data_IF_531606273960
#
_entry.id   IF_531606273960
#
_cell.length_a   1.000
_cell.length_b   1.000
_cell.length_c   1.000
_cell.angle_alpha   90.00
_cell.angle_beta   90.00
_cell.angle_gamma   90.00
#
_symmetry.space_group_name_H-M   'P 1'
#
loop_
_entity.id
_entity.type
_entity.pdbx_description
1 polymer ?
2 non-polymer ?
3 water ?
#
# COMPACT_ATOMS: atom_id res chain seq x y z
N UNK A 11 3.18 1.34 21.27
CA UNK A 11 2.00 2.12 20.92
C UNK A 11 0.71 1.29 20.89
N UNK A 12 -0.41 1.95 21.17
CA UNK A 12 -1.71 1.31 21.16
C UNK A 12 -2.02 0.71 19.79
N UNK A 13 -2.41 -0.57 19.78
CA UNK A 13 -2.81 -1.24 18.57
C UNK A 13 -4.33 -1.40 18.55
N UNK A 14 -4.81 -2.33 17.73
CA UNK A 14 -6.23 -2.61 17.59
C UNK A 14 -6.48 -4.08 17.86
N UNK A 15 -7.55 -4.37 18.62
CA UNK A 15 -8.15 -5.69 18.61
C UNK A 15 -9.24 -5.71 17.54
N UNK A 16 -9.16 -6.62 16.55
CA UNK A 16 -10.08 -6.55 15.41
C UNK A 16 -11.55 -6.56 15.77
N UNK A 17 -11.96 -7.37 16.76
CA UNK A 17 -13.37 -7.48 17.10
C UNK A 17 -13.91 -6.27 17.87
N UNK A 18 -13.05 -5.36 18.32
CA UNK A 18 -13.49 -4.16 19.02
C UNK A 18 -13.55 -2.94 18.11
N UNK A 19 -13.61 -3.15 16.81
CA UNK A 19 -13.65 -2.06 15.84
C UNK A 19 -15.04 -1.94 15.26
N UNK A 20 -15.32 -0.76 14.71
CA UNK A 20 -16.49 -0.55 13.86
C UNK A 20 -16.13 -0.91 12.43
N UNK A 21 -16.94 -1.77 11.82
CA UNK A 21 -16.67 -2.25 10.47
C UNK A 21 -17.69 -1.65 9.49
N UNK A 22 -17.18 -1.05 8.41
CA UNK A 22 -18.01 -0.46 7.38
C UNK A 22 -17.90 -1.20 6.06
N UNK A 23 -19.01 -1.22 5.31
CA UNK A 23 -19.07 -1.85 4.00
C UNK A 23 -19.75 -0.91 3.02
N UNK A 24 -19.18 -0.77 1.82
CA UNK A 24 -19.74 0.07 0.77
C UNK A 24 -19.68 -0.69 -0.54
N UNK A 25 -20.79 -0.70 -1.27
CA UNK A 25 -20.85 -1.31 -2.60
C UNK A 25 -20.51 -0.26 -3.65
N UNK A 26 -19.37 -0.43 -4.32
CA UNK A 26 -18.96 0.57 -5.32
C UNK A 26 -19.34 0.15 -6.73
N UNK A 27 -19.69 -1.11 -6.93
CA UNK A 27 -20.08 -1.69 -8.23
C UNK A 27 -20.81 -3.01 -7.97
N UNK A 28 -21.57 -3.53 -8.96
CA UNK A 28 -22.48 -4.66 -8.67
C UNK A 28 -21.94 -5.78 -7.82
N UNK A 29 -20.78 -6.35 -8.17
CA UNK A 29 -20.24 -7.46 -7.40
C UNK A 29 -18.98 -7.08 -6.64
N UNK A 30 -18.80 -5.79 -6.33
CA UNK A 30 -17.62 -5.30 -5.66
C UNK A 30 -18.06 -4.43 -4.48
N UNK A 31 -17.68 -4.85 -3.28
CA UNK A 31 -17.95 -4.10 -2.06
C UNK A 31 -16.64 -3.93 -1.30
N UNK A 32 -16.39 -2.73 -0.81
CA UNK A 32 -15.19 -2.43 -0.05
C UNK A 32 -15.47 -2.42 1.45
N UNK A 33 -14.56 -3.00 2.21
CA UNK A 33 -14.66 -3.07 3.65
C UNK A 33 -13.62 -2.16 4.28
N UNK A 34 -14.00 -1.49 5.37
CA UNK A 34 -13.06 -0.63 6.07
C UNK A 34 -13.36 -0.68 7.55
N UNK A 35 -12.40 -0.19 8.32
CA UNK A 35 -12.51 -0.03 9.76
C UNK A 35 -12.45 1.45 10.07
N UNK A 36 -13.26 1.90 11.04
CA UNK A 36 -13.49 3.32 11.26
C UNK A 36 -13.38 3.67 12.73
N UNK A 37 -12.67 4.77 13.04
CA UNK A 37 -12.57 5.22 14.42
C UNK A 37 -12.23 6.71 14.43
N UNK A 38 -12.90 7.47 15.29
CA UNK A 38 -12.58 8.86 15.52
C UNK A 38 -13.56 9.82 14.85
N UNK A 39 -13.47 11.09 15.24
CA UNK A 39 -14.21 12.19 14.64
C UNK A 39 -13.23 13.25 14.15
N UNK A 40 -13.69 14.11 13.23
CA UNK A 40 -12.84 15.11 12.63
C UNK A 40 -12.61 14.84 11.16
N UNK A 41 -11.67 15.56 10.52
CA UNK A 41 -11.40 15.37 9.09
C UNK A 41 -11.17 13.91 8.72
N UNK A 42 -11.65 13.53 7.53
CA UNK A 42 -11.55 12.15 7.08
C UNK A 42 -10.15 11.83 6.59
N UNK A 43 -9.59 10.73 7.07
CA UNK A 43 -8.27 10.26 6.65
C UNK A 43 -8.43 8.82 6.21
N UNK A 44 -8.17 8.57 4.94
CA UNK A 44 -8.31 7.24 4.37
C UNK A 44 -6.94 6.62 4.23
N UNK A 45 -6.77 5.42 4.79
CA UNK A 45 -5.50 4.71 4.81
C UNK A 45 -5.55 3.51 3.88
N UNK A 46 -4.55 3.40 2.99
CA UNK A 46 -4.55 2.39 1.92
C UNK A 46 -3.26 1.57 1.98
N UNK A 47 -3.37 0.32 2.44
CA UNK A 47 -2.22 -0.55 2.66
C UNK A 47 -1.63 -1.03 1.33
N UNK A 48 -0.52 -1.77 1.44
CA UNK A 48 0.17 -2.33 0.30
C UNK A 48 0.10 -3.86 0.26
N UNK A 49 0.98 -4.42 -0.57
CA UNK A 49 1.01 -5.86 -0.85
C UNK A 49 2.05 -6.54 0.05
N UNK A 50 1.73 -7.67 0.69
CA UNK A 50 0.39 -8.26 0.80
C UNK A 50 -0.16 -8.02 2.19
N UNK A 51 -0.92 -6.94 2.37
CA UNK A 51 -1.24 -6.52 3.72
C UNK A 51 -2.75 -6.49 3.97
N UNK A 52 -3.25 -5.46 4.65
CA UNK A 52 -4.55 -5.48 5.30
C UNK A 52 -4.71 -4.15 6.03
N UNK A 53 -5.96 -3.81 6.37
CA UNK A 53 -6.20 -2.64 7.22
C UNK A 53 -5.42 -2.76 8.52
N UNK A 54 -5.21 -3.98 8.98
CA UNK A 54 -4.48 -4.25 10.21
C UNK A 54 -3.03 -3.77 10.16
N UNK A 55 -2.48 -3.55 8.95
CA UNK A 55 -1.13 -3.01 8.88
C UNK A 55 -1.03 -1.62 9.46
N UNK A 56 -2.16 -0.91 9.57
CA UNK A 56 -2.23 0.41 10.17
C UNK A 56 -2.61 0.39 11.65
N UNK A 57 -2.50 -0.77 12.31
CA UNK A 57 -3.00 -0.93 13.67
C UNK A 57 -2.38 0.05 14.67
N UNK A 58 -1.13 0.46 14.45
CA UNK A 58 -0.51 1.43 15.36
C UNK A 58 -0.85 2.86 15.01
N UNK A 59 -1.34 3.11 13.79
CA UNK A 59 -1.68 4.46 13.37
C UNK A 59 -3.13 4.81 13.67
N UNK A 60 -4.03 3.84 13.54
CA UNK A 60 -5.47 4.11 13.65
C UNK A 60 -5.82 4.77 14.98
N UNK A 61 -5.47 4.20 16.15
CA UNK A 61 -5.82 4.87 17.40
C UNK A 61 -5.04 6.15 17.64
N UNK A 62 -3.81 6.26 17.10
CA UNK A 62 -3.05 7.48 17.26
C UNK A 62 -3.68 8.63 16.47
N UNK A 63 -4.00 8.40 15.19
CA UNK A 63 -4.65 9.47 14.41
C UNK A 63 -6.00 9.86 15.00
N UNK A 64 -6.83 8.88 15.36
CA UNK A 64 -8.12 9.21 15.97
C UNK A 64 -7.92 10.09 17.20
N UNK A 65 -6.97 9.72 18.07
CA UNK A 65 -6.72 10.51 19.27
C UNK A 65 -6.22 11.92 18.94
N UNK A 66 -5.62 12.12 17.77
CA UNK A 66 -5.14 13.44 17.36
C UNK A 66 -6.24 14.30 16.76
N UNK A 67 -7.46 13.79 16.65
CA UNK A 67 -8.58 14.54 16.12
C UNK A 67 -8.98 14.22 14.69
N UNK A 68 -8.80 12.99 14.22
CA UNK A 68 -9.12 12.63 12.85
C UNK A 68 -10.07 11.45 12.84
N UNK A 69 -10.90 11.40 11.80
CA UNK A 69 -11.78 10.28 11.53
C UNK A 69 -11.06 9.35 10.56
N UNK A 70 -10.63 8.19 11.06
CA UNK A 70 -9.80 7.26 10.30
C UNK A 70 -10.66 6.22 9.63
N UNK A 71 -10.42 5.99 8.34
CA UNK A 71 -11.04 4.91 7.57
C UNK A 71 -9.89 4.07 7.03
N UNK A 72 -9.68 2.89 7.61
CA UNK A 72 -8.58 2.02 7.21
C UNK A 72 -9.14 0.93 6.30
N UNK A 73 -8.75 0.98 5.02
CA UNK A 73 -9.31 0.13 3.99
C UNK A 73 -8.74 -1.28 4.03
N UNK A 74 -9.60 -2.23 3.68
CA UNK A 74 -9.20 -3.51 3.09
C UNK A 74 -9.28 -3.25 1.60
N UNK A 75 -8.14 -3.11 0.93
CA UNK A 75 -8.15 -2.77 -0.49
C UNK A 75 -8.79 -3.91 -1.29
N UNK A 76 -9.14 -3.62 -2.53
CA UNK A 76 -9.82 -4.61 -3.35
C UNK A 76 -8.92 -5.82 -3.54
N UNK A 77 -9.48 -7.02 -3.34
CA UNK A 77 -8.73 -8.26 -3.35
C UNK A 77 -8.32 -8.77 -1.98
N UNK A 78 -8.53 -7.99 -0.93
CA UNK A 78 -7.96 -8.29 0.38
C UNK A 78 -9.05 -8.46 1.42
N UNK A 79 -8.83 -9.42 2.32
CA UNK A 79 -9.55 -9.43 3.59
C UNK A 79 -11.04 -9.60 3.41
N UNK A 80 -11.81 -8.62 3.88
CA UNK A 80 -13.25 -8.63 3.77
C UNK A 80 -13.76 -7.86 2.56
N UNK A 81 -12.89 -7.22 1.79
CA UNK A 81 -13.31 -6.60 0.55
C UNK A 81 -13.45 -7.63 -0.55
N UNK A 82 -14.30 -7.33 -1.54
CA UNK A 82 -14.51 -8.25 -2.64
C UNK A 82 -13.22 -8.47 -3.41
N UNK A 83 -13.10 -9.66 -4.00
CA UNK A 83 -11.95 -10.03 -4.82
C UNK A 83 -12.48 -10.56 -6.14
N UNK A 84 -12.88 -9.66 -7.06
CA UNK A 84 -13.36 -10.13 -8.36
C UNK A 84 -12.27 -10.92 -9.07
N UNK A 85 -12.66 -11.81 -9.97
CA UNK A 85 -11.68 -12.71 -10.59
C UNK A 85 -10.86 -12.08 -11.71
N UNK A 86 -11.40 -11.08 -12.39
CA UNK A 86 -10.77 -10.54 -13.58
C UNK A 86 -9.51 -9.75 -13.24
N UNK A 87 -8.45 -9.96 -14.02
CA UNK A 87 -7.17 -9.30 -13.74
C UNK A 87 -7.27 -7.79 -13.94
N UNK A 88 -8.03 -7.36 -14.95
CA UNK A 88 -8.19 -5.95 -15.28
C UNK A 88 -9.00 -5.18 -14.24
N UNK A 89 -9.71 -5.87 -13.34
CA UNK A 89 -10.37 -5.18 -12.25
C UNK A 89 -9.37 -4.53 -11.29
N UNK A 90 -8.08 -4.85 -11.40
CA UNK A 90 -7.08 -4.39 -10.47
C UNK A 90 -6.12 -3.38 -11.09
N UNK A 91 -6.47 -2.82 -12.25
CA UNK A 91 -5.66 -1.74 -12.79
C UNK A 91 -5.95 -0.46 -12.03
N UNK A 92 -5.00 0.48 -12.10
CA UNK A 92 -5.12 1.68 -11.27
C UNK A 92 -6.33 2.52 -11.67
N UNK A 93 -6.68 2.55 -12.96
CA UNK A 93 -7.82 3.34 -13.40
C UNK A 93 -9.10 2.90 -12.70
N UNK A 94 -9.36 1.59 -12.70
CA UNK A 94 -10.55 1.07 -12.04
C UNK A 94 -10.47 1.27 -10.53
N UNK A 95 -9.31 0.99 -9.94
CA UNK A 95 -9.17 1.10 -8.49
C UNK A 95 -9.44 2.52 -8.01
N UNK A 96 -8.93 3.51 -8.73
CA UNK A 96 -9.10 4.89 -8.28
C UNK A 96 -10.55 5.34 -8.39
N UNK A 97 -11.24 4.96 -9.47
CA UNK A 97 -12.61 5.41 -9.62
C UNK A 97 -13.52 4.74 -8.61
N UNK A 98 -13.20 3.52 -8.21
CA UNK A 98 -13.93 2.88 -7.12
C UNK A 98 -13.72 3.61 -5.81
N UNK A 99 -12.53 4.14 -5.57
CA UNK A 99 -12.32 4.92 -4.35
C UNK A 99 -13.08 6.24 -4.41
N UNK A 100 -13.25 6.80 -5.60
CA UNK A 100 -14.08 7.99 -5.75
C UNK A 100 -15.53 7.66 -5.46
N UNK A 101 -16.04 6.54 -6.02
CA UNK A 101 -17.38 6.08 -5.69
C UNK A 101 -17.54 5.86 -4.20
N UNK A 102 -16.52 5.28 -3.56
CA UNK A 102 -16.49 5.06 -2.12
C UNK A 102 -16.79 6.36 -1.37
N UNK A 103 -16.01 7.41 -1.65
CA UNK A 103 -16.29 8.71 -1.07
C UNK A 103 -17.73 9.16 -1.34
N UNK A 104 -18.19 9.00 -2.59
CA UNK A 104 -19.56 9.41 -2.94
C UNK A 104 -20.59 8.73 -2.06
N UNK A 105 -20.44 7.41 -1.88
CA UNK A 105 -21.43 6.68 -1.11
C UNK A 105 -21.40 7.07 0.36
N UNK A 106 -20.23 7.45 0.88
CA UNK A 106 -20.12 7.95 2.24
C UNK A 106 -20.52 9.41 2.37
N UNK A 107 -20.81 10.09 1.26
CA UNK A 107 -21.14 11.50 1.33
C UNK A 107 -19.97 12.37 1.77
N UNK A 108 -18.77 12.08 1.30
CA UNK A 108 -17.57 12.83 1.63
C UNK A 108 -17.10 13.60 0.40
N UNK A 109 -17.08 14.94 0.51
CA UNK A 109 -16.60 15.75 -0.60
C UNK A 109 -15.13 15.49 -0.88
N UNK A 110 -14.34 15.24 0.17
CA UNK A 110 -12.93 14.93 0.00
C UNK A 110 -12.44 14.21 1.25
N UNK A 111 -11.26 13.60 1.13
CA UNK A 111 -10.58 13.03 2.27
C UNK A 111 -9.07 13.17 2.10
N UNK A 112 -8.36 13.07 3.22
CA UNK A 112 -6.92 12.87 3.16
C UNK A 112 -6.65 11.43 2.77
N UNK A 113 -5.68 11.22 1.89
CA UNK A 113 -5.31 9.88 1.48
C UNK A 113 -3.88 9.58 1.90
N UNK A 114 -3.68 8.48 2.60
CA UNK A 114 -2.37 8.02 3.06
C UNK A 114 -2.22 6.56 2.62
N UNK A 115 -1.15 6.27 1.89
CA UNK A 115 -0.92 4.93 1.38
C UNK A 115 0.51 4.48 1.61
N UNK A 116 0.71 3.18 1.44
CA UNK A 116 2.01 2.55 1.58
C UNK A 116 2.13 1.45 0.53
N UNK A 117 3.27 1.40 -0.15
CA UNK A 117 3.54 0.37 -1.16
C UNK A 117 2.58 0.57 -2.32
N UNK A 118 1.87 -0.47 -2.79
CA UNK A 118 0.86 -0.28 -3.83
C UNK A 118 -0.17 0.76 -3.43
N UNK A 119 -0.60 0.75 -2.15
CA UNK A 119 -1.49 1.79 -1.67
C UNK A 119 -0.95 3.20 -1.86
N UNK A 120 0.37 3.36 -1.77
CA UNK A 120 0.95 4.68 -1.97
C UNK A 120 0.93 5.09 -3.43
N UNK A 121 1.12 4.12 -4.33
CA UNK A 121 0.94 4.37 -5.74
C UNK A 121 -0.49 4.80 -6.03
N UNK A 122 -1.46 4.16 -5.37
CA UNK A 122 -2.86 4.48 -5.63
C UNK A 122 -3.21 5.89 -5.17
N UNK A 123 -2.70 6.32 -4.01
CA UNK A 123 -3.04 7.65 -3.51
C UNK A 123 -2.32 8.72 -4.32
N UNK A 124 -1.16 8.42 -4.91
CA UNK A 124 -0.55 9.39 -5.82
C UNK A 124 -1.43 9.62 -7.04
N UNK A 125 -2.03 8.56 -7.59
CA UNK A 125 -2.85 8.73 -8.78
C UNK A 125 -4.23 9.30 -8.44
N UNK A 126 -4.74 9.03 -7.24
CA UNK A 126 -5.90 9.76 -6.74
C UNK A 126 -5.62 11.26 -6.68
N UNK A 127 -4.44 11.64 -6.17
CA UNK A 127 -4.07 13.05 -6.16
C UNK A 127 -3.91 13.60 -7.56
N UNK A 128 -3.53 12.76 -8.52
CA UNK A 128 -3.19 13.25 -9.84
C UNK A 128 -4.44 13.40 -10.72
N UNK A 129 -5.35 12.43 -10.68
CA UNK A 129 -6.54 12.50 -11.53
C UNK A 129 -7.76 13.01 -10.81
N UNK A 130 -7.82 12.93 -9.48
CA UNK A 130 -8.97 13.41 -8.71
C UNK A 130 -8.53 14.34 -7.58
N UNK A 131 -7.72 15.37 -7.88
CA UNK A 131 -7.33 16.29 -6.81
C UNK A 131 -8.52 16.95 -6.17
N UNK A 132 -9.61 17.12 -6.92
CA UNK A 132 -10.80 17.76 -6.33
C UNK A 132 -11.28 16.97 -5.11
N UNK A 133 -11.10 15.64 -5.09
CA UNK A 133 -11.59 14.81 -3.99
C UNK A 133 -10.55 14.48 -2.93
N UNK A 134 -9.34 15.04 -3.03
CA UNK A 134 -8.23 14.67 -2.15
C UNK A 134 -7.80 15.94 -1.40
N UNK A 135 -8.10 15.99 -0.10
CA UNK A 135 -7.70 17.15 0.69
C UNK A 135 -6.17 17.24 0.78
N UNK A 136 -5.52 16.10 0.98
CA UNK A 136 -4.08 16.04 1.11
C UNK A 136 -3.68 14.60 0.94
N UNK A 137 -2.42 14.38 0.54
CA UNK A 137 -1.96 13.06 0.16
C UNK A 137 -0.61 12.80 0.80
N UNK A 138 -0.40 11.57 1.24
CA UNK A 138 0.85 11.15 1.86
C UNK A 138 1.14 9.73 1.45
N UNK A 139 2.40 9.47 1.10
CA UNK A 139 2.86 8.15 0.73
C UNK A 139 4.04 7.76 1.62
N UNK A 140 4.02 6.51 2.08
CA UNK A 140 5.19 5.93 2.72
C UNK A 140 5.91 5.04 1.73
N UNK A 141 7.22 5.30 1.54
CA UNK A 141 8.11 4.51 0.68
C UNK A 141 7.86 4.73 -0.80
N UNK A 142 6.61 4.59 -1.23
CA UNK A 142 6.30 4.67 -2.65
C UNK A 142 6.46 6.08 -3.19
N UNK A 143 7.36 6.33 -4.12
CA UNK A 143 7.48 7.65 -4.73
C UNK A 143 6.55 7.78 -5.94
N UNK A 144 6.38 9.03 -6.37
CA UNK A 144 5.64 9.37 -7.58
C UNK A 144 6.63 9.74 -8.66
N UNK A 145 6.77 8.87 -9.65
CA UNK A 145 7.59 9.14 -10.83
C UNK A 145 6.65 9.26 -12.02
N UNK A 146 6.70 10.36 -12.77
CA UNK A 146 5.80 10.50 -13.92
C UNK A 146 6.09 9.42 -14.96
N UNK A 147 5.02 8.95 -15.60
CA UNK A 147 5.15 7.92 -16.62
C UNK A 147 5.98 8.43 -17.80
N UNK A 148 6.91 7.59 -18.26
CA UNK A 148 7.74 7.91 -19.41
C UNK A 148 7.09 7.33 -20.66
N UNK A 149 6.51 8.16 -21.54
CA UNK A 149 5.79 7.61 -22.70
C UNK A 149 6.71 7.01 -23.75
N UNK A 150 8.03 7.06 -23.53
CA UNK A 150 8.98 6.48 -24.46
C UNK A 150 9.60 5.20 -23.93
N UNK A 151 9.30 4.83 -22.68
CA UNK A 151 9.89 3.68 -22.01
C UNK A 151 8.76 2.72 -21.63
N UNK A 152 8.70 1.56 -22.30
CA UNK A 152 7.71 0.55 -21.97
C UNK A 152 7.96 0.02 -20.56
N UNK A 153 6.91 -0.51 -19.91
CA UNK A 153 7.10 -0.98 -18.52
C UNK A 153 8.06 -2.15 -18.41
N UNK A 154 8.01 -3.10 -19.36
CA UNK A 154 8.91 -4.25 -19.29
C UNK A 154 10.37 -3.83 -19.41
N UNK A 155 10.65 -2.85 -20.27
CA UNK A 155 12.02 -2.38 -20.41
C UNK A 155 12.55 -1.79 -19.10
N UNK A 156 11.70 -1.08 -18.36
CA UNK A 156 12.17 -0.43 -17.15
C UNK A 156 12.26 -1.39 -15.97
N UNK A 157 11.38 -2.39 -15.92
CA UNK A 157 11.50 -3.43 -14.90
C UNK A 157 12.75 -4.27 -15.15
N UNK A 158 12.91 -4.76 -16.37
CA UNK A 158 14.09 -5.54 -16.73
C UNK A 158 15.32 -4.66 -16.85
N UNK A 159 15.29 -3.48 -16.22
CA UNK A 159 16.46 -2.61 -16.15
C UNK A 159 17.08 -2.71 -14.77
N UNK A 160 16.40 -2.21 -13.74
CA UNK A 160 16.88 -2.35 -12.37
C UNK A 160 16.64 -3.78 -11.92
N UNK A 161 17.67 -4.53 -11.51
CA UNK A 161 17.48 -5.96 -11.21
C UNK A 161 16.63 -6.24 -9.97
N UNK A 162 16.49 -5.29 -9.04
CA UNK A 162 15.73 -5.59 -7.83
C UNK A 162 14.25 -5.79 -8.11
N UNK A 163 13.78 -5.34 -9.29
CA UNK A 163 12.38 -5.41 -9.66
C UNK A 163 12.04 -6.69 -10.43
N UNK A 164 12.84 -7.75 -10.29
CA UNK A 164 12.60 -8.96 -11.05
C UNK A 164 11.53 -9.86 -10.44
N UNK A 165 11.23 -9.70 -9.14
CA UNK A 165 10.14 -10.43 -8.52
C UNK A 165 8.80 -10.09 -9.15
N UNK A 166 8.69 -8.92 -9.76
CA UNK A 166 7.45 -8.56 -10.44
C UNK A 166 7.26 -9.37 -11.72
N UNK A 167 8.35 -9.84 -12.33
CA UNK A 167 8.22 -10.74 -13.48
C UNK A 167 7.70 -12.10 -13.05
N UNK A 168 8.21 -12.62 -11.94
CA UNK A 168 7.69 -13.86 -11.36
C UNK A 168 6.22 -13.74 -10.98
N UNK A 169 5.73 -12.52 -10.71
CA UNK A 169 4.34 -12.31 -10.31
C UNK A 169 3.38 -12.21 -11.49
N UNK A 170 3.89 -12.25 -12.72
CA UNK A 170 3.06 -11.90 -13.88
C UNK A 170 2.06 -13.00 -14.22
N UNK A 171 2.54 -14.21 -14.50
CA UNK A 171 1.65 -15.24 -15.02
C UNK A 171 0.76 -15.79 -13.92
N UNK A 172 -0.56 -15.84 -14.11
CA UNK A 172 -1.46 -16.25 -13.04
C UNK A 172 -1.25 -17.70 -12.62
N UNK A 173 -1.26 -17.93 -11.31
CA UNK A 173 -1.15 -19.24 -10.74
C UNK A 173 0.22 -19.58 -10.19
N UNK A 174 1.29 -18.96 -10.73
CA UNK A 174 2.63 -19.36 -10.36
C UNK A 174 3.00 -18.84 -8.97
N UNK A 175 2.96 -17.52 -8.77
CA UNK A 175 3.26 -16.98 -7.45
C UNK A 175 2.18 -17.32 -6.44
N UNK A 176 0.94 -17.51 -6.87
CA UNK A 176 -0.13 -17.90 -5.94
C UNK A 176 0.23 -19.19 -5.25
N UNK A 177 0.79 -20.14 -5.98
CA UNK A 177 1.07 -21.46 -5.41
C UNK A 177 2.11 -21.35 -4.30
N UNK A 178 3.21 -20.64 -4.57
CA UNK A 178 4.24 -20.52 -3.55
C UNK A 178 3.75 -19.72 -2.34
N UNK A 179 2.96 -18.68 -2.58
CA UNK A 179 2.54 -17.81 -1.49
C UNK A 179 1.48 -18.46 -0.61
N UNK A 180 0.65 -19.35 -1.18
CA UNK A 180 -0.44 -19.97 -0.45
C UNK A 180 -0.08 -21.32 0.17
N UNK A 181 1.07 -21.89 -0.19
CA UNK A 181 1.35 -23.27 0.21
C UNK A 181 1.44 -23.42 1.73
N UNK A 182 2.05 -22.43 2.41
CA UNK A 182 1.98 -22.36 3.87
C UNK A 182 1.98 -20.87 4.23
N UNK A 183 0.83 -20.37 4.68
CA UNK A 183 0.66 -18.93 4.85
C UNK A 183 1.46 -18.41 6.04
N UNK A 184 1.58 -19.22 7.08
CA UNK A 184 2.38 -18.81 8.23
C UNK A 184 3.83 -18.61 7.83
N UNK A 185 4.36 -19.48 6.98
CA UNK A 185 5.71 -19.32 6.48
C UNK A 185 5.82 -18.10 5.58
N UNK A 186 4.78 -17.84 4.76
CA UNK A 186 4.81 -16.71 3.84
C UNK A 186 4.94 -15.38 4.58
N UNK A 187 4.10 -15.15 5.59
CA UNK A 187 4.10 -13.88 6.31
C UNK A 187 5.26 -13.77 7.30
N UNK A 188 5.68 -14.87 7.92
CA UNK A 188 6.85 -14.81 8.78
C UNK A 188 8.12 -14.54 7.97
N UNK A 189 8.12 -14.91 6.69
CA UNK A 189 9.27 -14.67 5.84
C UNK A 189 9.28 -13.26 5.27
N UNK A 190 8.10 -12.67 5.09
CA UNK A 190 8.03 -11.34 4.51
C UNK A 190 8.13 -10.25 5.57
N UNK A 191 7.41 -10.41 6.68
CA UNK A 191 7.24 -9.33 7.64
C UNK A 191 8.43 -9.33 8.60
N UNK A 192 9.55 -8.81 8.12
CA UNK A 192 10.80 -8.83 8.86
C UNK A 192 11.51 -7.48 8.69
N UNK A 193 12.32 -7.12 9.68
CA UNK A 193 13.16 -5.95 9.53
C UNK A 193 14.24 -6.24 8.48
N UNK A 194 14.90 -5.18 8.03
CA UNK A 194 15.92 -5.34 6.99
C UNK A 194 17.05 -6.24 7.46
N UNK A 195 17.47 -6.10 8.72
CA UNK A 195 18.58 -6.92 9.23
C UNK A 195 18.21 -8.38 9.42
N UNK A 196 16.91 -8.71 9.45
CA UNK A 196 16.47 -10.11 9.58
C UNK A 196 16.03 -10.71 8.26
N UNK A 197 16.28 -10.03 7.14
CA UNK A 197 15.68 -10.42 5.88
C UNK A 197 16.25 -11.75 5.40
N UNK A 198 15.36 -12.62 4.91
CA UNK A 198 15.70 -13.95 4.42
C UNK A 198 15.48 -14.07 2.91
N UNK A 199 15.25 -12.96 2.21
CA UNK A 199 14.92 -12.97 0.79
C UNK A 199 15.91 -12.15 -0.02
N UNK A 200 16.26 -12.64 -1.21
CA UNK A 200 17.01 -11.90 -2.21
C UNK A 200 16.07 -11.69 -3.39
N UNK A 201 15.42 -10.53 -3.43
CA UNK A 201 14.35 -10.25 -4.38
C UNK A 201 14.82 -10.23 -5.84
N UNK A 202 16.10 -10.46 -6.07
CA UNK A 202 16.66 -10.45 -7.41
C UNK A 202 16.99 -11.83 -7.96
N UNK A 203 17.34 -12.79 -7.11
CA UNK A 203 17.58 -14.15 -7.57
C UNK A 203 16.26 -14.87 -7.76
N UNK A 204 15.23 -14.13 -8.16
CA UNK A 204 13.86 -14.60 -8.06
C UNK A 204 13.48 -15.47 -9.25
N UNK A 205 13.81 -15.03 -10.47
CA UNK A 205 13.17 -15.53 -11.68
C UNK A 205 14.06 -16.47 -12.47
N UNK A 206 15.28 -16.73 -11.98
CA UNK A 206 16.17 -17.71 -12.59
C UNK A 206 16.59 -18.79 -11.61
N UNK A 207 15.90 -18.91 -10.47
CA UNK A 207 16.28 -19.90 -9.47
C UNK A 207 15.11 -20.19 -8.52
N UNK A 208 14.04 -20.77 -9.05
CA UNK A 208 12.94 -21.22 -8.23
C UNK A 208 11.85 -20.20 -7.99
N UNK A 209 11.92 -19.51 -6.85
CA UNK A 209 10.91 -18.52 -6.51
C UNK A 209 11.32 -17.61 -5.36
N UNK A 210 10.34 -17.13 -4.60
CA UNK A 210 10.60 -16.18 -3.52
C UNK A 210 11.21 -16.86 -2.30
N UNK A 211 10.77 -18.08 -1.97
CA UNK A 211 11.10 -18.70 -0.70
C UNK A 211 11.92 -19.97 -0.84
N UNK A 212 12.55 -20.16 -2.01
CA UNK A 212 13.22 -21.44 -2.26
C UNK A 212 14.45 -21.61 -1.38
N UNK A 213 15.15 -20.51 -1.06
CA UNK A 213 16.32 -20.55 -0.21
C UNK A 213 16.07 -19.86 1.13
N UNK A 214 14.84 -19.93 1.63
CA UNK A 214 14.41 -19.40 2.91
C UNK A 214 14.18 -20.54 3.90
N UNK A 215 14.23 -20.28 5.21
CA UNK A 215 13.96 -21.34 6.18
C UNK A 215 12.57 -21.92 5.99
N UNK A 216 12.45 -23.23 6.14
CA UNK A 216 11.15 -23.89 6.10
C UNK A 216 10.29 -23.48 7.28
N UNK A 217 10.91 -23.22 8.43
CA UNK A 217 10.23 -22.73 9.62
C UNK A 217 10.97 -21.48 10.08
N UNK A 218 10.73 -20.34 9.45
CA UNK A 218 11.46 -19.12 9.80
C UNK A 218 11.14 -18.65 11.22
N UNK A 219 12.07 -17.88 11.76
CA UNK A 219 11.89 -17.32 13.09
C UNK A 219 10.91 -16.14 13.03
N UNK A 220 10.46 -15.72 14.21
CA UNK A 220 9.47 -14.66 14.34
C UNK A 220 10.17 -13.33 14.49
N UNK A 221 9.98 -12.44 13.53
CA UNK A 221 10.64 -11.14 13.54
C UNK A 221 10.30 -10.37 14.82
N UNK A 222 11.28 -9.57 15.28
CA UNK A 222 11.04 -8.72 16.43
C UNK A 222 9.88 -7.75 16.20
N UNK A 223 9.47 -7.54 14.94
CA UNK A 223 8.40 -6.61 14.62
C UNK A 223 7.02 -7.14 14.99
N UNK A 224 6.84 -8.46 15.14
CA UNK A 224 5.51 -9.06 15.19
C UNK A 224 5.44 -10.14 16.26
N UNK A 225 4.24 -10.37 16.76
CA UNK A 225 3.96 -11.53 17.60
C UNK A 225 3.38 -12.65 16.74
N UNK A 226 3.23 -13.83 17.37
CA UNK A 226 2.56 -14.92 16.67
C UNK A 226 1.10 -14.58 16.40
N UNK A 227 0.45 -13.88 17.35
CA UNK A 227 -0.96 -13.56 17.22
C UNK A 227 -1.22 -12.69 16.00
N UNK A 228 -0.33 -11.72 15.74
CA UNK A 228 -0.51 -10.85 14.59
C UNK A 228 -0.25 -11.57 13.28
N UNK A 229 0.69 -12.52 13.25
CA UNK A 229 0.89 -13.34 12.07
C UNK A 229 -0.37 -14.11 11.74
N UNK A 230 -0.98 -14.73 12.75
CA UNK A 230 -2.17 -15.56 12.53
C UNK A 230 -3.36 -14.74 12.05
N UNK A 231 -3.41 -13.44 12.37
CA UNK A 231 -4.49 -12.62 11.83
C UNK A 231 -4.36 -12.46 10.32
N UNK A 232 -3.16 -12.11 9.86
CA UNK A 232 -2.91 -12.08 8.42
C UNK A 232 -3.20 -13.45 7.80
N UNK A 233 -2.76 -14.52 8.45
CA UNK A 233 -3.01 -15.86 7.92
C UNK A 233 -4.50 -16.08 7.76
N UNK A 234 -5.29 -15.69 8.77
CA UNK A 234 -6.73 -15.92 8.72
C UNK A 234 -7.37 -15.16 7.57
N UNK A 235 -6.92 -13.93 7.30
CA UNK A 235 -7.55 -13.14 6.26
C UNK A 235 -7.26 -13.69 4.86
N UNK A 236 -6.00 -14.00 4.58
CA UNK A 236 -5.64 -14.50 3.25
C UNK A 236 -6.14 -15.93 3.02
N UNK A 237 -6.82 -16.52 3.98
CA UNK A 237 -7.57 -17.74 3.72
C UNK A 237 -8.91 -17.46 3.06
N UNK A 238 -9.35 -16.20 3.06
CA UNK A 238 -10.65 -15.85 2.47
C UNK A 238 -10.58 -15.87 0.95
N UNK A 239 -9.64 -15.14 0.36
CA UNK A 239 -9.57 -15.01 -1.09
C UNK A 239 -8.23 -15.43 -1.69
N UNK A 240 -7.22 -15.67 -0.88
CA UNK A 240 -5.95 -16.09 -1.42
C UNK A 240 -5.14 -14.92 -1.94
N UNK A 241 -4.15 -15.24 -2.77
CA UNK A 241 -3.17 -14.26 -3.21
C UNK A 241 -3.39 -13.76 -4.62
N UNK A 242 -4.36 -14.31 -5.34
CA UNK A 242 -4.60 -13.91 -6.73
C UNK A 242 -4.93 -12.42 -6.82
N UNK A 243 -5.96 -11.98 -6.10
CA UNK A 243 -6.38 -10.60 -6.12
C UNK A 243 -5.28 -9.63 -5.77
N UNK A 244 -4.60 -9.86 -4.64
CA UNK A 244 -3.41 -9.04 -4.34
C UNK A 244 -2.35 -9.08 -5.44
N UNK A 245 -2.08 -10.26 -6.01
CA UNK A 245 -1.06 -10.34 -7.05
C UNK A 245 -1.49 -9.58 -8.30
N UNK A 246 -2.80 -9.47 -8.54
CA UNK A 246 -3.27 -8.80 -9.74
C UNK A 246 -2.92 -7.32 -9.76
N UNK A 247 -2.55 -6.73 -8.61
CA UNK A 247 -2.09 -5.35 -8.62
C UNK A 247 -0.80 -5.19 -9.40
N UNK A 248 -0.03 -6.28 -9.59
CA UNK A 248 1.18 -6.23 -10.40
C UNK A 248 0.95 -6.52 -11.87
N UNK A 249 -0.20 -7.09 -12.24
CA UNK A 249 -0.41 -7.63 -13.57
C UNK A 249 -1.19 -6.68 -14.47
N UNK A 250 -1.03 -5.37 -14.26
CA UNK A 250 -1.55 -4.39 -15.21
C UNK A 250 -0.54 -3.27 -15.49
N UNK A 251 0.75 -3.62 -15.63
CA UNK A 251 1.78 -2.60 -15.80
C UNK A 251 1.53 -1.78 -17.05
N UNK A 252 1.16 -2.43 -18.15
CA UNK A 252 1.02 -1.70 -19.41
C UNK A 252 -0.22 -0.79 -19.40
N UNK A 253 -1.32 -1.24 -18.78
CA UNK A 253 -2.50 -0.36 -18.73
C UNK A 253 -2.28 0.82 -17.80
N UNK A 254 -1.70 0.56 -16.63
CA UNK A 254 -1.35 1.66 -15.75
C UNK A 254 -0.43 2.66 -16.45
N UNK A 255 0.46 2.15 -17.30
CA UNK A 255 1.37 3.01 -18.03
C UNK A 255 0.61 3.89 -19.01
N UNK A 256 -0.25 3.30 -19.84
CA UNK A 256 -1.02 4.09 -20.79
C UNK A 256 -1.93 5.09 -20.09
N UNK A 257 -2.60 4.66 -19.02
CA UNK A 257 -3.45 5.58 -18.28
C UNK A 257 -2.62 6.72 -17.70
N UNK A 258 -1.52 6.39 -17.05
CA UNK A 258 -0.66 7.42 -16.47
C UNK A 258 -0.16 8.38 -17.53
N UNK A 259 0.06 7.90 -18.76
CA UNK A 259 0.54 8.78 -19.82
C UNK A 259 -0.50 9.82 -20.21
N UNK A 260 -1.79 9.51 -20.06
CA UNK A 260 -2.83 10.45 -20.43
C UNK A 260 -2.84 11.71 -19.56
N UNK A 261 -2.00 11.76 -18.54
CA UNK A 261 -1.94 12.89 -17.63
C UNK A 261 -0.66 13.67 -17.75
N UNK A 262 0.23 13.31 -18.67
CA UNK A 262 1.54 13.92 -18.72
C UNK A 262 1.42 15.41 -18.99
N UNK A 263 2.18 16.19 -18.24
CA UNK A 263 2.14 17.63 -18.37
C UNK A 263 1.33 18.34 -17.32
N UNK A 264 1.07 17.71 -16.18
CA UNK A 264 0.33 18.32 -15.09
C UNK A 264 1.02 17.97 -13.77
N UNK A 265 0.99 18.92 -12.85
CA UNK A 265 1.59 18.75 -11.54
C UNK A 265 0.51 18.45 -10.51
N UNK A 266 0.92 17.92 -9.37
CA UNK A 266 0.01 17.70 -8.26
C UNK A 266 0.05 18.94 -7.38
N UNK A 267 -1.10 19.61 -7.26
CA UNK A 267 -1.19 20.95 -6.68
C UNK A 267 -1.54 20.94 -5.20
N UNK A 268 -1.99 19.81 -4.66
CA UNK A 268 -2.56 19.75 -3.32
C UNK A 268 -1.46 19.52 -2.29
N UNK A 269 -1.72 19.72 -0.99
CA UNK A 269 -0.69 19.45 0.02
C UNK A 269 -0.28 17.99 0.02
N UNK A 270 1.02 17.75 0.14
CA UNK A 270 1.53 16.40 -0.06
C UNK A 270 2.72 16.10 0.85
N UNK A 271 2.83 14.84 1.26
CA UNK A 271 3.89 14.35 2.12
C UNK A 271 4.49 13.08 1.51
N UNK A 272 5.81 13.05 1.41
CA UNK A 272 6.56 11.87 0.98
C UNK A 272 7.46 11.41 2.12
N UNK A 273 7.31 10.15 2.55
CA UNK A 273 8.06 9.58 3.66
C UNK A 273 8.94 8.45 3.14
N UNK A 274 10.25 8.61 3.22
CA UNK A 274 11.18 7.61 2.73
C UNK A 274 11.75 6.79 3.89
N UNK A 275 12.15 5.54 3.59
CA UNK A 275 12.69 4.61 4.58
C UNK A 275 14.11 4.22 4.22
N UNK A 276 15.03 4.44 5.16
CA UNK A 276 16.46 4.30 4.87
C UNK A 276 16.81 2.89 4.39
N UNK A 277 16.19 1.87 4.98
CA UNK A 277 16.55 0.48 4.70
C UNK A 277 15.55 -0.26 3.83
N UNK A 278 14.65 0.47 3.16
CA UNK A 278 13.82 -0.15 2.13
C UNK A 278 14.67 -0.29 0.89
N UNK A 279 15.11 -1.51 0.60
CA UNK A 279 16.10 -1.76 -0.44
C UNK A 279 15.48 -1.95 -1.83
N UNK A 280 14.16 -1.88 -1.94
CA UNK A 280 13.48 -1.89 -3.23
C UNK A 280 12.94 -0.50 -3.58
N UNK A 281 12.05 0.03 -2.75
CA UNK A 281 11.60 1.42 -2.85
C UNK A 281 12.59 2.31 -2.09
N UNK A 282 13.78 2.45 -2.67
CA UNK A 282 14.85 3.16 -1.98
C UNK A 282 14.56 4.66 -1.94
N UNK A 283 15.00 5.37 -0.89
CA UNK A 283 14.77 6.82 -0.80
C UNK A 283 15.12 7.60 -2.05
N UNK A 284 16.19 7.23 -2.76
CA UNK A 284 16.68 8.04 -3.86
C UNK A 284 15.74 8.05 -5.06
N UNK A 285 14.87 7.05 -5.18
CA UNK A 285 13.89 7.04 -6.25
C UNK A 285 12.92 8.21 -6.18
N UNK A 286 12.91 8.96 -5.08
CA UNK A 286 12.03 10.10 -4.87
C UNK A 286 12.72 11.43 -5.12
N UNK A 287 13.92 11.40 -5.71
CA UNK A 287 14.85 12.52 -5.68
C UNK A 287 14.28 13.81 -6.26
N UNK A 288 13.40 13.72 -7.27
CA UNK A 288 12.99 14.93 -7.98
C UNK A 288 11.48 15.12 -8.00
N UNK A 289 10.78 14.55 -7.03
CA UNK A 289 9.34 14.78 -6.99
C UNK A 289 8.97 16.23 -6.73
N UNK A 290 9.91 17.06 -6.26
CA UNK A 290 9.60 18.48 -6.05
C UNK A 290 9.20 19.18 -7.34
N UNK A 291 9.79 18.80 -8.48
CA UNK A 291 9.48 19.50 -9.73
C UNK A 291 8.07 19.20 -10.19
N UNK A 292 7.50 18.08 -9.76
CA UNK A 292 6.15 17.70 -10.15
C UNK A 292 5.12 17.98 -9.06
N UNK A 293 5.56 18.24 -7.84
CA UNK A 293 4.68 18.40 -6.67
C UNK A 293 5.19 19.61 -5.88
N UNK A 294 4.77 20.83 -6.23
CA UNK A 294 5.41 22.03 -5.64
C UNK A 294 5.28 22.14 -4.13
N UNK A 295 4.17 21.68 -3.55
CA UNK A 295 3.90 21.84 -2.12
C UNK A 295 4.24 20.57 -1.34
N UNK A 296 5.28 19.86 -1.76
CA UNK A 296 5.67 18.60 -1.16
C UNK A 296 6.48 18.83 0.11
N UNK A 297 6.02 18.25 1.21
CA UNK A 297 6.81 18.11 2.44
C UNK A 297 7.44 16.71 2.47
N UNK A 298 8.45 16.56 3.33
CA UNK A 298 9.20 15.31 3.39
C UNK A 298 9.32 14.79 4.81
N UNK A 299 9.30 13.48 4.94
CA UNK A 299 9.75 12.81 6.14
C UNK A 299 10.70 11.69 5.76
N UNK A 300 11.56 11.33 6.70
CA UNK A 300 12.58 10.31 6.47
C UNK A 300 12.83 9.58 7.78
N UNK A 301 12.85 8.25 7.72
CA UNK A 301 12.96 7.42 8.92
C UNK A 301 14.18 6.53 8.78
N UNK A 302 15.14 6.72 9.68
CA UNK A 302 16.31 5.87 9.78
C UNK A 302 15.94 4.49 10.30
N UNK A 303 16.77 3.51 9.97
CA UNK A 303 16.67 2.15 10.51
C UNK A 303 15.34 1.49 10.17
N UNK A 304 14.69 1.95 9.11
CA UNK A 304 13.34 1.52 8.75
C UNK A 304 13.37 0.77 7.43
N UNK A 305 12.87 -0.46 7.44
CA UNK A 305 12.75 -1.26 6.24
C UNK A 305 11.45 -0.99 5.50
N UNK A 306 11.04 -1.98 4.72
CA UNK A 306 9.86 -1.80 3.87
C UNK A 306 8.56 -1.71 4.68
N UNK A 307 8.41 -2.56 5.69
CA UNK A 307 7.18 -2.63 6.48
C UNK A 307 7.09 -1.49 7.50
N UNK A 308 7.02 -0.27 6.96
CA UNK A 308 7.31 0.93 7.73
C UNK A 308 6.41 1.09 8.95
N UNK A 309 5.10 0.85 8.78
CA UNK A 309 4.16 1.07 9.88
C UNK A 309 4.41 0.12 11.05
N UNK A 310 4.84 -1.11 10.77
CA UNK A 310 5.16 -2.07 11.82
C UNK A 310 6.56 -1.82 12.38
N UNK A 311 7.49 -1.39 11.53
CA UNK A 311 8.88 -1.27 11.93
C UNK A 311 9.07 -0.09 12.88
N UNK A 312 8.62 1.10 12.49
CA UNK A 312 8.87 2.32 13.23
C UNK A 312 7.55 3.04 13.49
N UNK A 313 6.65 2.42 14.27
CA UNK A 313 5.30 2.99 14.43
C UNK A 313 5.29 4.36 15.09
N UNK A 314 6.10 4.54 16.13
CA UNK A 314 6.16 5.84 16.80
C UNK A 314 6.57 6.93 15.83
N UNK A 315 7.62 6.67 15.03
CA UNK A 315 8.13 7.70 14.14
C UNK A 315 7.11 8.07 13.07
N UNK A 316 6.44 7.07 12.47
CA UNK A 316 5.45 7.39 11.45
C UNK A 316 4.29 8.16 12.06
N UNK A 317 3.88 7.80 13.29
CA UNK A 317 2.79 8.50 13.95
C UNK A 317 3.12 9.98 14.14
N UNK A 318 4.36 10.27 14.53
CA UNK A 318 4.76 11.66 14.76
C UNK A 318 4.83 12.42 13.45
N UNK A 319 5.29 11.77 12.38
CA UNK A 319 5.40 12.48 11.11
C UNK A 319 4.01 12.80 10.55
N UNK A 320 3.10 11.83 10.56
CA UNK A 320 1.77 12.04 9.99
C UNK A 320 0.98 13.10 10.76
N UNK A 321 0.91 12.96 12.09
CA UNK A 321 0.16 13.90 12.92
C UNK A 321 0.74 15.30 12.77
N UNK A 322 2.07 15.42 12.79
CA UNK A 322 2.69 16.73 12.62
C UNK A 322 2.31 17.35 11.28
N UNK A 323 2.27 16.52 10.22
CA UNK A 323 1.93 17.01 8.89
C UNK A 323 0.43 17.26 8.72
N UNK A 324 -0.41 16.42 9.32
CA UNK A 324 -1.85 16.64 9.23
C UNK A 324 -2.26 17.95 9.90
N UNK A 325 -1.68 18.24 11.07
CA UNK A 325 -2.10 19.41 11.84
C UNK A 325 -1.69 20.71 11.17
N UNK A 326 -0.76 20.68 10.22
CA UNK A 326 -0.28 21.90 9.59
C UNK A 326 -0.65 22.04 8.13
N UNK A 327 -0.96 20.95 7.43
CA UNK A 327 -1.26 21.02 6.00
C UNK A 327 -2.59 20.42 5.59
N UNK A 328 -3.25 19.65 6.44
CA UNK A 328 -4.54 19.06 6.10
C UNK A 328 -5.71 19.76 6.77
N UNK A 329 -5.53 20.26 7.98
CA UNK A 329 -6.59 20.98 8.68
C UNK A 329 -6.67 22.43 8.22
#
# INVERSE_FOLDING_TARGET
>A
MASLNTPAPLPTSCNPSDMSHGYVTVKPRVRLHFVELGSGPAVCLCHGFPESWYSWRYQIPALAQAGYRVLAMDMKGYGESSAPPEIEEYCMEVLCKEMVTFLDKLGLSQAVFIGHDWGGMLVWYMALFYPERVRAVASLNTPFIPANPNMSPLESIKANPVFDYQLYFQEPGVAEAELEQNLSRTFKSLFRASDESVLSMHKVCEAGGLFVNSPEEPSLSRMVTEEEIQFYVQQFKKSGFRGPLNWYRNMERNWKWACKSLGRKILIPALMVTAEKDFVLVPQMSQHMEDWIPHLKRGHIEDCGHWTQMDKPTEVNQILIKWLDSDARNPPVVSKMLLEHHHHHH
#
